data_IF_052869018537
#
_entry.id   IF_052869018537
#
_cell.length_a   1.000
_cell.length_b   1.000
_cell.length_c   1.000
_cell.angle_alpha   90.00
_cell.angle_beta   90.00
_cell.angle_gamma   90.00
#
_symmetry.space_group_name_H-M   'P 1'
#
loop_
_entity.id
_entity.type
_entity.pdbx_description
1 polymer ?
#
# COMPACT_ATOMS: atom_id res chain seq x y z
N UNK A 1 28.05 -1.95 -6.15
CA UNK A 1 27.83 -1.03 -5.68
C UNK A 1 26.89 0.49 -5.54
N UNK A 2 25.61 0.28 -6.42
CA UNK A 2 24.89 1.29 -6.53
C UNK A 2 23.71 1.99 -5.63
N UNK A 3 23.56 1.12 -4.63
CA UNK A 3 22.60 1.05 -4.09
C UNK A 3 22.23 2.24 -2.96
N UNK A 4 23.22 2.38 -2.72
CA UNK A 4 23.86 3.50 -1.38
C UNK A 4 23.31 4.98 -1.46
N UNK A 5 24.02 4.91 -3.00
CA UNK A 5 23.66 6.70 -3.36
C UNK A 5 21.98 7.49 -3.04
N UNK A 6 21.17 6.35 -3.68
CA UNK A 6 19.84 6.47 -4.16
C UNK A 6 19.06 6.74 -2.58
N UNK A 7 19.93 5.89 -1.89
CA UNK A 7 19.12 6.12 0.00
C UNK A 7 19.42 7.55 0.71
N UNK A 8 20.47 8.09 0.26
CA UNK A 8 21.06 9.19 0.66
C UNK A 8 20.45 10.55 0.06
N UNK A 9 20.23 10.39 -1.23
CA UNK A 9 19.48 11.30 -1.93
C UNK A 9 17.81 11.93 -1.30
N UNK A 10 17.18 10.65 -1.42
CA UNK A 10 15.61 10.63 -0.88
C UNK A 10 15.91 11.01 0.43
N UNK A 11 16.46 10.26 1.27
CA UNK A 11 16.75 10.87 2.68
C UNK A 11 16.78 12.60 2.60
N UNK A 12 18.06 13.03 2.12
CA UNK A 12 18.33 14.38 1.78
C UNK A 12 17.33 15.64 1.70
N UNK A 13 16.40 15.06 0.30
CA UNK A 13 15.03 16.41 -0.35
C UNK A 13 14.24 15.74 0.90
N UNK A 14 14.00 14.71 1.78
CA UNK A 14 12.53 14.53 2.25
C UNK A 14 13.30 15.61 3.64
N UNK A 15 14.13 15.64 3.99
CA UNK A 15 14.83 15.93 5.14
C UNK A 15 14.45 17.73 4.97
N UNK A 16 14.87 17.85 3.86
CA UNK A 16 15.29 19.67 3.33
C UNK A 16 13.37 20.08 3.11
N UNK A 17 12.80 19.02 2.75
CA UNK A 17 11.37 19.61 2.84
C UNK A 17 10.41 19.68 4.45
N UNK A 18 10.82 18.52 4.79
CA UNK A 18 10.22 18.39 6.51
C UNK A 18 10.89 20.07 7.40
N UNK A 19 12.22 20.38 7.27
CA UNK A 19 12.80 21.81 7.77
C UNK A 19 12.65 22.56 7.15
N UNK A 20 12.18 22.71 6.27
CA UNK A 20 11.08 24.32 5.27
C UNK A 20 9.34 24.40 5.93
N UNK A 21 9.09 23.40 6.27
CA UNK A 21 8.09 23.30 7.31
C UNK A 21 7.77 23.36 8.42
N UNK A 22 8.64 23.41 9.29
CA UNK A 22 8.92 23.59 10.94
C UNK A 22 9.25 25.35 11.06
N UNK A 23 10.22 25.92 9.82
CA UNK A 23 10.07 27.39 9.92
C UNK A 23 9.09 27.87 9.37
N UNK A 24 7.65 27.92 8.76
CA UNK A 24 6.91 28.48 8.61
C UNK A 24 5.68 28.32 9.90
N UNK A 25 5.50 26.79 10.50
CA UNK A 25 4.55 26.62 11.77
C UNK A 25 5.36 27.48 12.81
N UNK A 26 6.61 27.79 13.04
CA UNK A 26 6.84 28.54 13.92
C UNK A 26 6.58 29.74 14.32
N UNK A 27 6.04 30.95 13.13
CA UNK A 27 6.32 31.93 12.93
C UNK A 27 4.50 32.26 12.87
N UNK A 28 3.47 30.99 12.94
CA UNK A 28 2.43 31.77 12.80
C UNK A 28 1.38 30.93 14.30
N UNK A 29 2.47 30.13 15.28
CA UNK A 29 1.44 30.46 16.29
C UNK A 29 1.77 31.27 17.19
N UNK A 30 2.64 32.57 16.35
CA UNK A 30 3.48 33.71 17.72
C UNK A 30 1.45 35.01 17.87
N UNK A 31 0.82 35.03 16.70
CA UNK A 31 -0.01 35.79 16.59
C UNK A 31 -1.61 35.04 17.13
N UNK A 32 -1.75 34.37 17.55
CA UNK A 32 -3.23 33.97 17.97
C UNK A 32 -3.11 33.00 19.62
N UNK A 33 -2.66 33.91 20.44
CA UNK A 33 -2.82 33.42 21.66
C UNK A 33 -3.18 34.93 22.74
N UNK A 34 -4.61 35.13 22.28
CA UNK A 34 -5.03 35.98 22.93
C UNK A 34 -6.76 35.30 23.55
N UNK A 35 -6.68 35.28 24.94
CA UNK A 35 -8.20 34.97 25.21
C UNK A 35 -9.40 33.42 25.05
N UNK A 36 -9.13 32.86 25.64
CA UNK A 36 -10.76 32.69 26.88
C UNK A 36 -10.17 31.47 27.29
N UNK A 37 -10.37 31.82 28.94
CA UNK A 37 -10.07 31.12 30.50
C UNK A 37 -11.54 30.05 30.87
N UNK A 38 -11.28 28.42 30.41
CA UNK A 38 -12.37 28.29 31.07
C UNK A 38 -11.99 26.98 31.47
N UNK A 39 -11.60 26.64 33.34
CA UNK A 39 -11.26 25.52 33.93
C UNK A 39 -12.38 24.69 33.86
N UNK A 40 -11.74 23.26 33.42
CA UNK A 40 -12.16 22.06 34.10
C UNK A 40 -11.50 20.76 33.45
N UNK A 41 -10.02 20.76 34.28
CA UNK A 41 -8.77 20.20 34.31
C UNK A 41 -8.91 18.79 33.89
N UNK A 42 -9.46 17.89 33.04
CA UNK A 42 -8.82 16.91 32.82
C UNK A 42 -8.10 16.88 31.59
N UNK A 43 -6.67 17.47 31.63
CA UNK A 43 -5.98 17.47 30.85
C UNK A 43 -5.58 16.47 29.90
N UNK A 44 -6.15 16.68 28.68
CA UNK A 44 -5.69 16.06 27.38
C UNK A 44 -4.17 15.99 27.23
N UNK A 45 -3.51 15.75 27.67
CA UNK A 45 -2.14 15.99 27.73
C UNK A 45 -2.19 15.28 26.38
N UNK A 46 -1.63 16.14 25.00
CA UNK A 46 -1.06 15.56 24.26
C UNK A 46 -0.09 14.96 24.16
N UNK A 47 0.28 13.88 24.38
CA UNK A 47 1.43 12.49 24.37
C UNK A 47 2.22 13.15 23.73
N UNK A 48 3.08 13.74 23.62
CA UNK A 48 4.49 13.79 22.85
C UNK A 48 4.62 12.50 21.90
N UNK A 49 4.40 12.45 20.47
CA UNK A 49 4.77 11.42 20.01
C UNK A 49 6.13 11.23 19.86
N UNK A 50 7.00 10.32 20.12
CA UNK A 50 8.19 9.53 19.94
C UNK A 50 8.64 9.04 18.61
N UNK A 51 8.86 10.26 17.84
CA UNK A 51 9.22 9.85 16.44
C UNK A 51 10.48 8.79 16.00
N UNK A 52 11.07 8.58 17.31
CA UNK A 52 12.43 7.65 17.27
C UNK A 52 11.98 6.39 17.28
N UNK A 53 10.53 6.18 18.04
CA UNK A 53 10.43 4.65 18.25
C UNK A 53 10.24 4.03 16.77
N UNK A 54 11.10 3.91 16.12
CA UNK A 54 10.87 2.95 14.66
C UNK A 54 10.44 1.82 15.22
N UNK A 55 9.06 1.28 14.91
CA UNK A 55 8.21 0.08 15.02
C UNK A 55 7.95 -1.00 14.08
N UNK A 56 7.44 -0.43 13.21
CA UNK A 56 6.68 -0.80 12.02
C UNK A 56 7.52 -1.10 10.65
N UNK A 57 6.89 -1.55 9.47
CA UNK A 57 6.26 -3.22 9.95
C UNK A 57 7.51 -4.21 10.61
N UNK A 58 6.50 -5.32 11.48
CA UNK A 58 7.41 -5.92 12.19
C UNK A 58 8.31 -6.56 11.73
N UNK A 59 9.66 -6.13 12.46
CA UNK A 59 10.95 -6.84 12.28
C UNK A 59 11.58 -6.09 11.15
N UNK A 60 11.22 -4.91 10.71
CA UNK A 60 11.90 -3.90 9.97
C UNK A 60 11.81 -2.78 10.16
N UNK A 61 11.31 -2.14 11.37
CA UNK A 61 11.69 -1.18 11.91
C UNK A 61 11.20 0.09 11.38
N UNK A 62 11.19 0.70 9.98
CA UNK A 62 11.20 1.69 9.39
C UNK A 62 10.16 3.00 9.86
N UNK A 63 9.00 2.71 10.26
CA UNK A 63 8.47 3.79 10.78
C UNK A 63 7.89 3.48 12.15
N UNK A 64 7.50 4.66 12.85
CA UNK A 64 6.73 4.68 14.11
C UNK A 64 5.41 4.36 13.87
N UNK A 65 4.75 3.63 14.31
CA UNK A 65 3.25 3.88 14.81
C UNK A 65 2.78 2.92 15.70
N UNK A 66 2.07 3.88 16.52
CA UNK A 66 1.49 3.71 17.96
C UNK A 66 -0.18 3.95 17.28
N UNK A 67 -1.24 2.94 17.91
CA UNK A 67 -2.62 3.53 17.46
C UNK A 67 -2.80 4.66 19.26
N UNK A 68 -2.28 4.52 20.30
CA UNK A 68 -2.70 4.71 21.13
C UNK A 68 -2.45 6.08 21.55
N UNK A 69 -1.50 7.11 20.90
CA UNK A 69 -1.11 7.87 20.25
C UNK A 69 -1.95 8.87 19.78
N UNK A 70 -2.66 8.40 19.20
CA UNK A 70 -4.32 8.82 18.29
C UNK A 70 -5.09 9.43 19.06
N UNK A 71 -5.74 10.53 18.58
CA UNK A 71 -7.74 10.44 19.48
C UNK A 71 -8.13 9.26 18.81
N UNK A 72 -8.76 8.95 19.38
CA UNK A 72 -10.07 8.18 19.19
C UNK A 72 -10.33 7.93 17.54
N UNK A 73 -11.23 8.85 16.57
CA UNK A 73 -11.49 8.81 16.11
C UNK A 73 -10.61 8.82 14.47
N UNK A 74 -9.09 9.25 15.15
CA UNK A 74 -8.31 9.34 13.71
C UNK A 74 -8.07 7.73 14.25
N UNK A 75 -7.57 7.33 15.41
CA UNK A 75 -6.99 6.16 15.63
C UNK A 75 -7.77 4.85 14.67
N UNK A 76 -8.97 5.61 14.72
CA UNK A 76 -10.24 4.15 13.73
C UNK A 76 -9.55 4.12 12.74
N UNK A 77 -9.33 5.52 11.81
CA UNK A 77 -8.55 5.72 10.52
C UNK A 77 -7.75 5.10 10.12
N UNK A 78 -6.89 4.99 11.00
CA UNK A 78 -5.53 4.81 10.97
C UNK A 78 -5.57 3.03 10.80
N UNK A 79 -6.27 2.52 12.10
CA UNK A 79 -6.85 1.10 11.61
C UNK A 79 -7.13 0.52 10.74
N UNK A 80 -7.33 1.21 9.84
CA UNK A 80 -8.71 1.08 8.47
C UNK A 80 -7.64 0.81 7.95
N UNK A 81 -6.38 1.91 7.59
CA UNK A 81 -5.61 2.32 6.67
C UNK A 81 -4.72 1.00 6.57
N UNK A 82 -4.17 0.95 7.96
CA UNK A 82 -3.51 -0.47 8.31
C UNK A 82 -3.63 -1.66 7.69
N UNK A 83 -5.05 -1.79 7.71
CA UNK A 83 -5.78 -3.37 7.40
C UNK A 83 -5.91 -3.31 6.13
N UNK A 84 -6.26 -2.04 5.24
CA UNK A 84 -5.84 -1.88 3.71
C UNK A 84 -4.59 -2.19 3.61
N UNK A 85 -3.88 -1.84 3.84
CA UNK A 85 -2.39 -2.11 3.44
C UNK A 85 -1.52 -3.24 3.28
N UNK A 86 -2.75 -4.37 4.58
CA UNK A 86 -1.92 -6.02 4.67
C UNK A 86 -2.66 -6.75 3.42
N UNK A 87 -3.84 -6.08 3.50
CA UNK A 87 -4.89 -6.52 2.13
C UNK A 87 -4.34 -6.52 0.85
N UNK A 88 -3.54 -5.34 0.62
CA UNK A 88 -2.75 -4.62 -0.61
C UNK A 88 -1.45 -5.87 -0.85
N UNK A 89 -0.95 -5.87 0.36
CA UNK A 89 0.41 -6.76 0.48
C UNK A 89 0.13 -8.17 0.16
N UNK A 90 -1.10 -8.87 0.94
CA UNK A 90 -1.62 -10.22 0.77
C UNK A 90 -2.29 -10.55 -0.99
N UNK A 91 -2.61 -9.45 -1.36
CA UNK A 91 -3.05 -9.37 -3.01
C UNK A 91 -1.74 -9.16 -3.77
N UNK A 92 -0.39 -8.72 -3.74
CA UNK A 92 0.72 -8.61 -4.11
C UNK A 92 0.98 -10.34 -4.31
N UNK A 93 1.00 -10.88 -2.83
CA UNK A 93 1.32 -11.96 -2.61
C UNK A 93 0.81 -13.34 -3.61
N UNK A 94 -0.89 -12.71 -3.39
CA UNK A 94 -1.32 -14.06 -3.94
C UNK A 94 -1.22 -14.02 -5.70
N UNK A 95 -1.39 -12.57 -6.17
CA UNK A 95 -0.59 -12.36 -7.62
C UNK A 95 0.21 -13.20 -7.86
N UNK A 96 1.75 -13.42 -6.80
CA UNK A 96 3.01 -13.85 -7.10
C UNK A 96 3.18 -15.64 -7.26
N UNK A 97 1.79 -15.90 -6.36
CA UNK A 97 1.67 -17.20 -6.15
C UNK A 97 1.11 -17.69 -7.39
N UNK A 98 0.26 -16.72 -8.07
CA UNK A 98 -1.22 -17.40 -9.13
C UNK A 98 0.09 -17.33 -10.17
N UNK A 99 0.73 -16.11 -9.99
CA UNK A 99 1.35 -16.39 -11.64
C UNK A 99 2.82 -17.47 -11.86
N UNK A 100 3.22 -18.14 -10.23
CA UNK A 100 4.21 -19.15 -10.58
C UNK A 100 3.84 -20.77 -10.91
N UNK A 101 2.25 -20.91 -10.05
CA UNK A 101 1.14 -21.79 -11.02
C UNK A 101 1.06 -21.72 -12.37
N UNK A 102 0.51 -20.55 -12.65
CA UNK A 102 0.61 -20.21 -13.95
C UNK A 102 1.56 -20.69 -14.76
N UNK A 103 2.86 -20.09 -14.69
CA UNK A 103 4.16 -20.52 -15.25
C UNK A 103 4.20 -22.09 -14.99
N UNK A 104 4.05 -22.95 -14.04
CA UNK A 104 3.98 -24.53 -13.71
C UNK A 104 3.94 -25.34 -14.57
N UNK A 105 2.55 -24.21 -14.77
CA UNK A 105 1.57 -24.78 -16.42
C UNK A 105 2.09 -24.48 -18.04
N UNK A 106 3.20 -23.96 -18.24
CA UNK A 106 3.65 -23.47 -19.49
C UNK A 106 3.09 -22.23 -19.86
N UNK A 107 2.49 -21.59 -18.93
CA UNK A 107 3.14 -20.03 -19.52
C UNK A 107 3.90 -18.91 -19.58
N UNK A 108 3.91 -18.25 -19.82
CA UNK A 108 5.13 -17.10 -20.24
C UNK A 108 5.70 -16.50 -18.82
N UNK A 109 7.09 -17.15 -18.72
CA UNK A 109 7.95 -16.63 -17.25
C UNK A 109 8.21 -15.03 -16.95
N UNK A 110 8.14 -14.45 -18.43
CA UNK A 110 8.26 -12.92 -18.11
C UNK A 110 6.76 -12.41 -17.15
N UNK A 111 5.52 -13.27 -16.88
CA UNK A 111 4.36 -12.71 -15.90
C UNK A 111 5.18 -12.41 -14.91
N UNK A 112 5.97 -13.50 -14.18
CA UNK A 112 6.53 -13.76 -12.90
C UNK A 112 7.74 -12.92 -12.72
N UNK A 113 8.38 -11.76 -13.64
CA UNK A 113 9.22 -10.88 -13.81
C UNK A 113 8.04 -9.67 -13.31
N UNK A 114 7.16 -9.85 -14.08
CA UNK A 114 6.21 -8.49 -13.84
C UNK A 114 5.48 -7.97 -12.32
N UNK A 115 5.30 -9.57 -12.08
CA UNK A 115 4.37 -10.10 -10.51
C UNK A 115 5.70 -9.29 -9.66
N UNK A 116 6.61 -9.69 -9.86
CA UNK A 116 8.01 -9.23 -8.39
C UNK A 116 8.68 -7.66 -9.02
N UNK A 117 8.20 -7.13 -9.89
CA UNK A 117 8.43 -5.92 -10.14
C UNK A 117 7.19 -5.08 -9.13
N UNK A 118 5.74 -5.51 -9.28
CA UNK A 118 4.84 -4.86 -8.69
C UNK A 118 4.82 -4.82 -7.29
N UNK A 119 5.18 -6.23 -6.63
CA UNK A 119 6.18 -6.37 -5.26
C UNK A 119 7.29 -5.37 -5.09
N UNK A 120 7.72 -4.98 -5.76
CA UNK A 120 9.21 -3.91 -5.04
C UNK A 120 8.44 -2.79 -5.14
N UNK A 121 8.04 -2.54 -6.40
CA UNK A 121 7.23 -0.63 -6.75
C UNK A 121 5.86 -0.45 -5.95
N UNK A 122 4.82 -1.38 -5.71
CA UNK A 122 3.67 -1.16 -5.42
C UNK A 122 3.88 -1.33 -3.48
N UNK A 123 5.08 -2.02 -3.01
CA UNK A 123 4.82 -2.20 -1.61
C UNK A 123 5.16 -1.10 -0.87
N UNK A 124 6.91 -0.60 -1.72
CA UNK A 124 6.95 0.72 -0.74
C UNK A 124 6.13 2.18 -0.84
N UNK A 125 5.30 1.81 -2.16
CA UNK A 125 4.49 3.17 -2.76
C UNK A 125 3.44 2.69 -1.12
N UNK A 126 2.80 1.92 -0.97
CA UNK A 126 1.41 1.50 -0.09
C UNK A 126 1.98 1.75 1.39
N UNK A 127 3.06 1.47 1.62
CA UNK A 127 3.48 1.69 2.89
C UNK A 127 4.24 3.33 3.03
N UNK A 128 4.38 3.91 2.03
CA UNK A 128 4.88 5.05 2.32
C UNK A 128 3.22 5.91 2.50
N UNK A 129 2.54 5.70 1.69
CA UNK A 129 1.02 6.28 1.96
C UNK A 129 0.38 5.74 2.88
N UNK A 130 0.63 5.01 3.96
CA UNK A 130 -0.48 4.34 5.19
C UNK A 130 0.89 5.37 6.06
N UNK A 131 2.14 5.32 5.86
CA UNK A 131 2.82 6.29 7.19
C UNK A 131 2.36 8.08 6.81
N UNK A 132 2.47 8.41 5.77
CA UNK A 132 1.95 9.97 5.22
C UNK A 132 0.37 9.89 5.73
N UNK A 133 -0.51 8.78 5.68
CA UNK A 133 -2.20 9.26 6.30
C UNK A 133 -1.99 9.17 8.00
N UNK A 134 -0.99 8.70 8.25
CA UNK A 134 -0.57 8.48 10.07
C UNK A 134 -0.32 9.36 10.39
N UNK A 135 1.07 9.94 9.64
CA UNK A 135 1.35 11.36 9.85
C UNK A 135 0.50 12.28 10.20
N UNK A 136 -0.23 12.48 9.12
CA UNK A 136 -1.71 13.52 8.53
C UNK A 136 -2.62 13.67 9.76
N UNK A 137 -2.91 12.54 10.30
CA UNK A 137 -3.66 12.13 11.29
C UNK A 137 -2.93 12.15 13.15
N UNK A 138 -1.81 12.28 12.84
CA UNK A 138 -1.02 12.92 14.36
C UNK A 138 -0.44 14.41 14.19
N UNK A 139 -0.57 14.66 13.17
CA UNK A 139 -0.31 16.22 13.20
C UNK A 139 -1.13 17.40 13.35
N UNK A 140 -2.26 16.75 12.59
CA UNK A 140 -3.38 17.09 12.53
C UNK A 140 -3.61 18.73 11.54
N UNK A 141 -1.84 18.60 10.68
CA UNK A 141 -2.22 20.06 10.13
C UNK A 141 -2.66 19.99 8.54
N UNK A 142 -3.76 20.65 7.96
CA UNK A 142 -4.66 20.67 6.97
C UNK A 142 -3.84 21.09 6.22
N UNK A 143 -2.59 21.24 5.60
CA UNK A 143 -1.78 20.91 4.35
C UNK A 143 -1.28 19.57 3.99
N UNK A 144 -1.14 19.11 4.76
CA UNK A 144 -1.12 17.46 5.17
C UNK A 144 -1.72 17.09 4.61
N UNK A 145 -3.06 17.46 5.00
CA UNK A 145 -4.40 16.84 4.40
C UNK A 145 -4.51 16.44 2.99
N UNK A 146 -4.17 17.90 2.29
CA UNK A 146 -4.66 17.71 0.76
C UNK A 146 -3.78 17.08 0.50
N UNK A 147 -2.57 17.10 1.01
CA UNK A 147 -1.34 15.96 0.16
C UNK A 147 -1.51 14.88 0.13
N UNK A 148 -1.97 13.97 1.53
CA UNK A 148 -1.91 12.97 1.74
C UNK A 148 -3.74 12.30 0.94
N UNK A 149 -4.75 13.17 0.62
CA UNK A 149 -6.07 13.05 -0.10
C UNK A 149 -5.32 12.78 -1.55
N UNK A 150 -4.66 13.77 -2.24
CA UNK A 150 -4.17 13.42 -3.25
C UNK A 150 -3.24 12.30 -3.53
N UNK A 151 -2.39 12.11 -2.39
CA UNK A 151 -1.82 10.43 -2.37
C UNK A 151 -2.63 9.11 -2.53
N UNK A 152 -3.71 9.59 -1.81
CA UNK A 152 -5.25 8.60 -2.08
C UNK A 152 -5.42 8.40 -3.86
N UNK A 153 -5.98 9.97 -3.69
CA UNK A 153 -6.97 9.40 -5.12
C UNK A 153 -5.97 8.96 -6.35
N UNK A 154 -4.61 9.49 -6.47
CA UNK A 154 -3.32 8.87 -7.28
C UNK A 154 -3.26 7.48 -7.29
N UNK A 155 -3.47 6.73 -6.02
CA UNK A 155 -3.09 5.30 -5.53
C UNK A 155 -4.68 4.66 -6.36
N UNK A 156 -5.76 5.33 -6.29
CA UNK A 156 -6.73 4.49 -6.84
C UNK A 156 -6.89 4.52 -8.25
N UNK A 157 -6.33 5.85 -8.77
CA UNK A 157 -6.22 6.27 -10.42
C UNK A 157 -5.03 5.12 -10.68
N UNK A 158 -4.09 4.87 -9.63
CA UNK A 158 -2.57 3.38 -10.45
C UNK A 158 -3.61 2.37 -10.37
N UNK A 159 -4.37 2.12 -9.60
CA UNK A 159 -4.65 0.87 -9.58
C UNK A 159 -6.27 0.17 -10.23
N UNK A 160 -6.48 1.01 -10.70
CA UNK A 160 -7.63 1.06 -11.39
C UNK A 160 -7.34 0.95 -12.95
N UNK A 161 -5.76 1.89 -13.02
CA UNK A 161 -5.47 1.65 -14.18
C UNK A 161 -5.38 0.27 -14.58
N UNK A 162 -4.16 -0.12 -13.62
CA UNK A 162 -3.42 -1.62 -13.24
C UNK A 162 -4.37 -2.63 -13.66
N UNK A 163 -5.94 -2.70 -13.25
CA UNK A 163 -6.83 -3.14 -13.25
C UNK A 163 -7.19 -3.37 -14.60
N UNK A 164 -7.59 -2.06 -15.07
CA UNK A 164 -7.81 -1.94 -16.75
C UNK A 164 -6.81 -2.69 -17.47
N UNK A 165 -5.93 -2.30 -17.35
CA UNK A 165 -4.86 -3.18 -18.66
C UNK A 165 -4.69 -4.91 -18.38
N UNK A 166 -5.64 -5.17 -17.35
CA UNK A 166 -5.42 -6.90 -17.42
C UNK A 166 -4.24 -7.24 -16.99
N UNK A 167 -2.81 -6.77 -16.82
CA UNK A 167 -1.83 -6.77 -16.40
C UNK A 167 -1.23 -6.74 -14.64
N UNK A 168 -1.80 -6.05 -14.26
CA UNK A 168 -2.16 -5.85 -12.72
C UNK A 168 -2.32 -7.24 -12.18
N UNK A 169 -1.98 -6.85 -10.54
CA UNK A 169 -2.53 -7.88 -9.12
C UNK A 169 -3.75 -8.47 -9.47
N UNK A 170 -4.43 -7.72 -9.58
CA UNK A 170 -6.08 -7.87 -9.52
C UNK A 170 -6.78 -8.89 -10.67
N UNK A 171 -5.50 -9.02 -11.67
CA UNK A 171 -6.34 -9.93 -12.98
C UNK A 171 -6.67 -11.39 -12.24
N UNK A 172 -5.68 -11.90 -11.66
CA UNK A 172 -6.12 -13.75 -11.01
C UNK A 172 -7.57 -13.62 -11.70
N UNK A 173 -8.59 -12.66 -10.48
CA UNK A 173 -9.81 -13.65 -10.62
C UNK A 173 -11.06 -13.41 -11.82
N UNK A 174 -10.10 -12.58 -12.97
CA UNK A 174 -11.03 -12.56 -14.01
C UNK A 174 -10.06 -13.41 -15.21
N UNK A 175 -9.38 -13.78 -15.27
CA UNK A 175 -9.07 -15.10 -16.02
C UNK A 175 -8.98 -16.61 -15.42
N UNK A 176 -9.02 -16.57 -14.38
CA UNK A 176 -9.92 -17.82 -13.64
C UNK A 176 -11.15 -18.39 -14.36
N UNK A 177 -12.03 -17.38 -14.96
CA UNK A 177 -13.24 -17.73 -15.59
C UNK A 177 -12.91 -18.53 -16.79
N UNK A 178 -11.88 -17.51 -17.66
CA UNK A 178 -11.51 -18.50 -18.62
C UNK A 178 -10.73 -19.65 -18.82
N UNK A 179 -9.75 -20.05 -17.69
CA UNK A 179 -8.97 -21.18 -17.68
C UNK A 179 -10.20 -22.21 -17.45
N UNK A 180 -11.11 -21.88 -17.10
CA UNK A 180 -12.54 -22.61 -16.69
C UNK A 180 -13.06 -23.29 -17.93
N UNK A 181 -12.97 -22.51 -18.66
CA UNK A 181 -13.91 -22.93 -19.97
C UNK A 181 -12.55 -23.71 -20.86
N UNK A 182 -11.28 -23.41 -21.01
CA UNK A 182 -10.33 -23.67 -21.65
C UNK A 182 -9.89 -25.36 -21.13
N UNK A 183 -10.10 -25.79 -19.41
CA UNK A 183 -10.03 -27.57 -19.33
C UNK A 183 -11.05 -27.59 -19.83
N UNK A 184 -12.02 -27.33 -19.17
CA UNK A 184 -13.39 -27.73 -19.72
C UNK A 184 -13.62 -28.27 -21.04
N UNK A 185 -13.21 -27.87 -22.09
CA UNK A 185 -12.83 -27.90 -23.80
C UNK A 185 -11.77 -29.15 -24.43
N UNK A 186 -10.98 -28.90 -23.00
CA UNK A 186 -9.20 -30.03 -23.36
C UNK A 186 -10.14 -31.25 -22.62
N UNK A 187 -10.86 -31.57 -21.21
CA UNK A 187 -11.35 -32.57 -20.87
C UNK A 187 -11.91 -32.95 -22.07
N UNK A 188 -13.07 -32.54 -22.83
CA UNK A 188 -14.17 -32.83 -23.61
C UNK A 188 -13.28 -33.95 -24.85
N UNK A 189 -12.15 -32.61 -25.64
CA UNK A 189 -11.59 -33.00 -26.59
C UNK A 189 -11.08 -34.86 -26.17
N UNK A 190 -10.37 -35.09 -24.99
CA UNK A 190 -9.45 -36.10 -24.79
C UNK A 190 -10.66 -37.01 -24.71
N UNK A 191 -11.74 -36.96 -24.40
CA UNK A 191 -13.04 -38.09 -24.28
C UNK A 191 -13.39 -38.20 -25.71
N UNK A 192 -13.57 -37.49 -26.48
CA UNK A 192 -13.87 -37.55 -28.01
C UNK A 192 -12.72 -38.32 -28.52
N UNK A 193 -11.56 -38.00 -28.85
CA UNK A 193 -10.69 -38.71 -28.90
C UNK A 193 -10.45 -40.17 -28.92
N UNK A 194 -11.02 -40.84 -27.98
CA UNK A 194 -10.96 -42.25 -27.29
C UNK A 194 -11.93 -42.78 -27.59
N UNK A 195 -13.21 -42.35 -28.28
CA UNK A 195 -14.79 -42.65 -28.20
C UNK A 195 -14.30 -42.82 -30.11
N UNK A 196 -13.35 -42.33 -30.63
CA UNK A 196 -13.29 -42.67 -31.84
C UNK A 196 -12.55 -43.90 -32.30
N UNK A 197 -11.26 -43.86 -31.47
CA UNK A 197 -10.33 -45.25 -31.25
C UNK A 197 -11.20 -46.17 -30.57
N UNK A 198 -12.41 -46.44 -30.04
CA UNK A 198 -13.35 -47.62 -30.18
C UNK A 198 -14.39 -47.92 -31.10
N UNK A 199 -14.62 -46.80 -31.81
CA UNK A 199 -15.29 -47.07 -32.99
C UNK A 199 -14.83 -47.42 -34.42
N UNK A 200 -13.59 -47.48 -34.18
CA UNK A 200 -12.78 -47.74 -35.69
C UNK A 200 -12.51 -49.30 -35.81
N UNK A 201 -12.36 -50.05 -34.29
CA UNK A 201 -12.17 -51.57 -34.25
C UNK A 201 -13.62 -52.54 -34.40
#
# INVERSE_FOLDING_TARGET
>A
MGFGLVSKLSRLAVSRWFKKEEATITTAESDTASEENNENGEANQVQSIDWNDLNYPWGLNLVHYNRNELEDASAKVSRISHIGTFLVYGTLLLNLVDVMILASMGAYPMRILYSFFDIILLAPVVCANFYLTFVTLATKNKSYLAFCTGAHILMCLLYLTLAIVGEGPINGFTKFTHLKSEIAGCAGRSYLKRLDMRNSS
#
